data_IF_859727657727
#
_entry.id   IF_859727657727
#
_cell.length_a   1.000
_cell.length_b   1.000
_cell.length_c   1.000
_cell.angle_alpha   90.00
_cell.angle_beta   90.00
_cell.angle_gamma   90.00
#
_symmetry.space_group_name_H-M   'P 1'
#
loop_
_entity.id
_entity.type
_entity.pdbx_description
1 polymer ?
#
# COMPACT_ATOMS: atom_id res chain seq x y z
N UNK A 1 -16.59 -14.40 18.80
CA UNK A 1 -17.04 -13.56 19.58
C UNK A 1 -16.58 -11.90 18.42
N UNK A 2 -15.16 -12.29 17.80
CA UNK A 2 -15.32 -11.41 16.58
C UNK A 2 -16.10 -11.85 15.31
N UNK A 3 -17.08 -11.17 14.26
CA UNK A 3 -17.59 -11.69 13.63
C UNK A 3 -16.81 -12.35 12.56
N UNK A 4 -16.06 -13.19 12.63
CA UNK A 4 -15.37 -13.41 11.29
C UNK A 4 -15.77 -14.22 10.31
N UNK A 5 -16.01 -13.90 9.09
CA UNK A 5 -16.69 -14.59 8.22
C UNK A 5 -15.29 -14.98 7.09
N UNK A 6 -15.10 -15.96 7.38
CA UNK A 6 -13.64 -16.51 6.59
C UNK A 6 -13.93 -16.16 4.96
N UNK A 7 -15.20 -16.66 4.43
CA UNK A 7 -15.08 -16.84 2.66
C UNK A 7 -15.66 -15.10 2.38
N UNK A 8 -16.06 -14.36 3.02
CA UNK A 8 -16.02 -12.82 2.81
C UNK A 8 -14.49 -12.08 2.89
N UNK A 9 -13.94 -12.70 3.98
CA UNK A 9 -12.39 -12.06 4.31
C UNK A 9 -11.79 -12.70 2.81
N UNK A 10 -11.42 -14.12 2.16
CA UNK A 10 -11.19 -15.13 1.66
C UNK A 10 -11.17 -14.21 0.14
N UNK A 11 -12.81 -13.77 -0.46
CA UNK A 11 -12.84 -13.26 -1.00
C UNK A 11 -12.14 -11.81 -1.21
N UNK A 12 -12.25 -10.72 -0.18
CA UNK A 12 -11.74 -9.49 -0.59
C UNK A 12 -10.02 -9.53 -0.81
N UNK A 13 -9.50 -10.65 0.25
CA UNK A 13 -8.07 -10.59 0.16
C UNK A 13 -7.97 -11.11 -1.14
N UNK A 14 -8.73 -12.06 -1.92
CA UNK A 14 -8.48 -12.23 -3.17
C UNK A 14 -8.59 -11.36 -4.45
N UNK A 15 -9.73 -10.58 -3.97
CA UNK A 15 -9.78 -8.89 -4.85
C UNK A 15 -8.63 -8.46 -5.40
N UNK A 16 -8.11 -8.38 -3.19
CA UNK A 16 -6.85 -7.32 -3.96
C UNK A 16 -5.61 -8.05 -3.81
N UNK A 17 -5.67 -9.30 -3.88
CA UNK A 17 -4.05 -10.10 -4.72
C UNK A 17 -4.34 -10.12 -6.31
N UNK A 18 -5.33 -10.16 -6.40
CA UNK A 18 -6.07 -10.25 -8.59
C UNK A 18 -4.86 -8.52 -8.89
N UNK A 19 -5.12 -7.33 -8.07
CA UNK A 19 -4.73 -6.64 -8.48
C UNK A 19 -3.00 -6.39 -8.85
N UNK A 20 -2.27 -7.89 -8.34
CA UNK A 20 -1.10 -7.98 -9.01
C UNK A 20 -0.79 -8.17 -10.53
N UNK A 21 -2.04 -8.40 -11.16
CA UNK A 21 -1.62 -8.18 -12.53
C UNK A 21 -1.56 -6.62 -13.20
N UNK A 22 -2.23 -5.86 -12.75
CA UNK A 22 -2.01 -4.08 -12.97
C UNK A 22 -0.38 -3.99 -12.34
N UNK A 23 -0.52 -4.57 -11.13
CA UNK A 23 0.82 -3.90 -10.07
C UNK A 23 2.30 -4.05 -11.05
N UNK A 24 2.18 -5.45 -11.37
CA UNK A 24 3.43 -5.64 -11.38
C UNK A 24 3.62 -5.61 -13.09
N UNK A 25 3.22 -5.21 -14.27
CA UNK A 25 3.72 -4.82 -14.84
C UNK A 25 3.90 -3.28 -15.41
N UNK A 26 3.41 -3.08 -14.10
CA UNK A 26 3.52 -1.51 -14.18
C UNK A 26 4.85 -1.24 -13.50
N UNK A 27 5.10 -1.35 -12.56
CA UNK A 27 6.30 -2.03 -12.04
C UNK A 27 7.94 -2.48 -12.51
N UNK A 28 7.58 -3.62 -13.15
CA UNK A 28 8.46 -3.92 -14.24
C UNK A 28 8.64 -3.14 -15.24
N UNK A 29 8.04 -1.90 -15.68
CA UNK A 29 8.14 -1.08 -16.37
C UNK A 29 8.95 -0.04 -16.27
N UNK A 30 8.82 0.82 -15.09
CA UNK A 30 9.40 1.77 -14.19
C UNK A 30 10.26 1.74 -13.96
N UNK A 31 10.70 -0.15 -13.47
CA UNK A 31 11.89 0.15 -13.29
C UNK A 31 12.83 -0.38 -14.23
N UNK A 32 12.56 -0.76 -15.33
CA UNK A 32 13.32 -0.63 -16.88
C UNK A 32 13.85 1.04 -16.64
N UNK A 33 13.03 2.22 -16.51
CA UNK A 33 13.15 3.23 -17.16
C UNK A 33 13.78 3.86 -16.11
N UNK A 34 14.19 3.11 -14.83
CA UNK A 34 15.26 3.64 -13.57
C UNK A 34 14.32 4.33 -12.32
N UNK A 35 14.19 3.89 -11.30
CA UNK A 35 13.61 5.12 -10.28
C UNK A 35 14.75 5.16 -9.11
N UNK A 36 14.80 6.25 -8.82
CA UNK A 36 15.70 6.79 -7.70
C UNK A 36 15.53 6.66 -5.99
N UNK A 37 14.14 7.18 -6.03
CA UNK A 37 13.71 6.48 -4.95
C UNK A 37 12.10 5.98 -4.56
N UNK A 38 11.42 6.31 -3.38
CA UNK A 38 10.07 5.83 -3.50
C UNK A 38 9.48 6.12 -2.27
N UNK A 39 8.45 6.82 -2.62
CA UNK A 39 7.78 8.14 -1.41
C UNK A 39 6.07 7.31 -1.43
N UNK A 40 6.00 6.57 -0.40
CA UNK A 40 4.88 6.74 -0.03
C UNK A 40 3.93 7.71 0.92
N UNK A 41 3.30 8.24 0.18
CA UNK A 41 2.17 9.57 0.57
C UNK A 41 0.78 9.32 1.45
N UNK A 42 0.59 10.09 2.58
CA UNK A 42 -0.58 9.90 3.24
C UNK A 42 -1.18 11.05 3.63
N UNK A 43 -1.83 11.00 4.59
CA UNK A 43 -2.57 11.40 6.29
C UNK A 43 -3.16 10.99 6.74
N UNK A 44 -3.33 11.10 7.81
CA UNK A 44 -3.99 10.50 9.05
C UNK A 44 -3.53 8.75 9.23
N UNK A 45 -4.78 8.06 8.70
CA UNK A 45 -4.99 6.25 8.88
C UNK A 45 -4.15 5.95 7.23
N UNK A 46 -4.39 7.10 6.11
CA UNK A 46 -2.96 6.03 5.16
C UNK A 46 -1.70 6.60 5.18
N UNK A 47 -1.34 8.06 6.06
CA UNK A 47 -0.11 8.11 6.47
C UNK A 47 0.16 7.03 7.06
N UNK A 48 0.08 6.90 8.80
CA UNK A 48 0.24 5.37 9.16
C UNK A 48 0.94 4.17 8.87
N UNK A 49 -0.63 3.90 8.02
CA UNK A 49 0.20 3.00 6.48
C UNK A 49 1.20 2.80 5.95
N UNK A 50 1.15 4.10 4.94
CA UNK A 50 2.45 4.39 4.89
C UNK A 50 3.97 4.46 5.32
N UNK A 51 3.68 4.55 6.78
CA UNK A 51 4.91 4.49 8.01
C UNK A 51 5.40 3.28 8.45
N UNK A 52 4.06 2.36 8.13
CA UNK A 52 4.68 0.64 8.56
C UNK A 52 5.20 0.22 7.22
N UNK A 53 4.66 0.32 5.92
CA UNK A 53 5.27 -0.24 4.80
C UNK A 53 6.89 0.14 4.37
N UNK A 54 7.45 1.30 4.76
CA UNK A 54 8.06 2.52 4.84
C UNK A 54 9.40 1.47 5.84
N UNK A 55 8.81 0.94 7.03
CA UNK A 55 9.51 0.23 7.95
C UNK A 55 9.96 -0.66 7.80
N UNK A 56 8.90 -2.02 7.03
CA UNK A 56 8.87 -2.72 6.78
C UNK A 56 10.15 -2.99 5.39
N UNK A 57 9.82 -2.31 4.38
CA UNK A 57 10.89 -2.13 2.84
C UNK A 57 12.38 -1.68 3.90
N UNK A 58 12.65 -0.98 4.91
CA UNK A 58 13.82 -0.86 5.46
C UNK A 58 14.61 -2.14 6.38
N UNK A 59 14.26 -2.62 6.10
CA UNK A 59 14.64 -4.33 6.96
C UNK A 59 15.43 -4.89 5.48
N UNK A 60 15.02 -4.80 4.11
CA UNK A 60 15.16 -5.28 3.32
C UNK A 60 16.80 -4.47 2.36
N UNK A 61 15.88 -3.20 1.93
CA UNK A 61 16.67 -2.32 1.25
C UNK A 61 17.35 -1.79 1.23
N UNK A 62 18.68 -0.70 0.64
CA UNK A 62 19.41 0.47 0.81
C UNK A 62 18.85 1.59 -0.23
N UNK A 63 18.01 0.91 -1.04
CA UNK A 63 16.92 2.22 -1.76
C UNK A 63 16.58 3.39 -0.36
N UNK A 64 17.01 4.36 -0.97
CA UNK A 64 15.71 5.62 -0.36
C UNK A 64 14.53 5.50 0.05
N UNK A 65 13.90 4.93 0.79
CA UNK A 65 12.32 4.80 0.83
C UNK A 65 11.80 5.78 1.87
N UNK A 66 11.01 6.48 1.73
CA UNK A 66 10.08 7.65 2.54
C UNK A 66 8.60 7.64 2.64
N UNK A 67 8.35 7.63 4.06
CA UNK A 67 7.12 8.06 3.63
C UNK A 67 7.15 9.88 3.96
N UNK A 68 5.60 10.71 3.29
CA UNK A 68 5.42 11.75 3.14
C UNK A 68 4.03 12.48 4.23
N UNK A 69 4.11 12.91 4.84
CA UNK A 69 2.63 13.80 5.05
C UNK A 69 1.91 14.68 3.91
N UNK A 70 0.82 14.25 3.36
CA UNK A 70 0.42 15.14 2.01
C UNK A 70 0.56 16.57 2.91
N UNK A 71 0.06 16.88 4.03
CA UNK A 71 -0.29 18.37 4.63
C UNK A 71 0.85 18.75 4.82
N UNK A 72 1.99 18.26 5.06
CA UNK A 72 3.40 18.51 5.37
C UNK A 72 3.75 19.30 4.42
N UNK A 73 3.47 17.95 3.03
CA UNK A 73 4.13 18.07 2.01
C UNK A 73 4.09 19.27 0.91
N UNK A 74 2.29 19.33 0.97
CA UNK A 74 1.94 20.80 0.28
C UNK A 74 2.21 22.30 0.87
N UNK A 75 3.04 22.60 1.97
CA UNK A 75 3.36 23.63 2.78
C UNK A 75 4.91 23.42 2.85
N UNK A 76 5.72 22.48 3.62
CA UNK A 76 6.93 22.62 3.42
C UNK A 76 7.63 21.97 1.67
N UNK A 77 6.82 21.09 0.87
CA UNK A 77 7.75 21.04 0.19
C UNK A 77 8.60 19.45 0.72
N UNK A 78 9.23 18.97 -0.33
CA UNK A 78 10.28 18.27 -0.30
C UNK A 78 10.98 17.71 -1.64
N UNK A 79 12.28 18.06 -1.64
CA UNK A 79 13.47 18.07 -2.70
C UNK A 79 13.32 16.78 -2.80
N UNK A 80 13.13 15.91 -2.35
CA UNK A 80 13.06 14.47 -2.95
C UNK A 80 12.62 14.34 -4.07
N UNK A 81 11.20 14.46 -3.68
CA UNK A 81 10.04 14.05 -4.38
C UNK A 81 10.38 15.10 -5.88
N UNK A 82 10.86 14.27 -6.65
CA UNK A 82 10.99 14.77 -8.01
C UNK A 82 11.36 14.05 -9.38
N UNK A 83 11.66 14.15 -10.50
CA UNK A 83 11.68 13.56 -11.36
C UNK A 83 13.04 12.09 -11.39
N UNK A 84 12.19 10.74 -11.35
CA UNK A 84 12.94 9.37 -11.10
C UNK A 84 12.28 9.14 -10.13
N UNK A 85 11.52 9.37 -9.14
CA UNK A 85 10.26 9.33 -7.84
C UNK A 85 9.45 8.62 -8.40
N UNK A 86 9.16 7.42 -7.48
CA UNK A 86 8.10 6.53 -7.89
C UNK A 86 7.55 6.94 -6.45
N UNK A 87 6.02 7.95 -6.55
CA UNK A 87 5.36 8.21 -5.56
C UNK A 87 3.86 7.43 -5.59
N UNK A 88 3.71 6.75 -4.22
CA UNK A 88 3.17 5.66 -4.44
C UNK A 88 2.00 6.32 -2.97
N UNK A 89 0.18 6.26 -3.60
CA UNK A 89 -0.48 7.16 -2.63
C UNK A 89 -1.79 6.38 -2.29
N UNK A 90 -2.66 5.97 -0.84
CA UNK A 90 -4.04 5.42 -1.08
C UNK A 90 -5.17 6.79 -0.67
N UNK A 91 -6.48 6.96 -1.28
CA UNK A 91 -7.12 7.65 -0.81
C UNK A 91 -9.11 6.82 -0.83
N UNK A 92 -9.27 7.05 0.29
CA UNK A 92 -10.73 6.00 0.51
C UNK A 92 -11.56 7.01 -0.01
N UNK A 93 -11.48 8.11 0.25
CA UNK A 93 -12.72 9.65 -0.84
C UNK A 93 -12.25 9.90 -1.86
N UNK A 94 -10.66 9.91 -2.08
CA UNK A 94 -10.16 10.72 -3.69
C UNK A 94 -10.43 11.91 -3.71
N UNK A 95 -11.17 12.55 -2.36
CA UNK A 95 -11.24 13.77 -2.82
C UNK A 95 -10.72 14.56 -1.02
N UNK A 96 -10.06 14.59 -0.76
CA UNK A 96 -9.21 14.90 0.96
C UNK A 96 -8.16 15.89 0.17
N UNK A 97 -8.79 17.33 0.15
CA UNK A 97 -7.67 18.50 -0.23
C UNK A 97 -6.84 18.41 -0.33
N UNK A 98 -6.11 17.77 0.70
CA UNK A 98 -4.54 17.58 0.97
C UNK A 98 -3.75 17.07 0.28
N UNK A 99 -4.20 15.78 0.08
CA UNK A 99 -4.02 14.71 -1.24
C UNK A 99 -3.92 14.97 -2.65
N UNK A 100 -5.32 15.79 -2.87
CA UNK A 100 -5.31 16.75 -4.41
C UNK A 100 -3.97 17.28 -4.55
N UNK A 101 -3.86 18.20 -3.34
CA UNK A 101 -2.50 19.15 -3.77
C UNK A 101 -1.80 18.82 -3.85
N UNK A 102 -1.01 17.62 -2.98
CA UNK A 102 -0.07 16.73 -2.56
C UNK A 102 0.58 16.18 -4.11
N UNK A 103 -0.47 15.24 -4.82
CA UNK A 103 -0.48 15.19 -5.62
C UNK A 103 -0.44 15.66 -7.00
N UNK A 104 -0.87 16.93 -7.03
CA UNK A 104 -0.96 17.64 -8.18
C UNK A 104 0.51 18.34 -8.11
N UNK A 105 1.13 18.68 -6.93
CA UNK A 105 2.48 19.16 -6.41
C UNK A 105 3.61 18.15 -6.95
N UNK A 106 3.33 17.02 -6.68
CA UNK A 106 4.18 15.50 -7.36
C UNK A 106 4.02 15.77 -8.74
N UNK A 107 2.69 15.93 -9.04
CA UNK A 107 3.16 15.62 -10.52
C UNK A 107 3.75 17.12 -11.32
N UNK A 108 3.36 17.69 -11.06
CA UNK A 108 4.40 18.91 -11.03
C UNK A 108 5.60 18.99 -10.99
N UNK A 109 6.49 17.80 -10.03
CA UNK A 109 7.83 17.60 -9.57
C UNK A 109 8.21 16.27 -11.24
N UNK A 110 7.53 16.24 -12.04
CA UNK A 110 7.52 15.15 -12.72
C UNK A 110 7.74 13.55 -12.04
N UNK A 111 7.38 13.35 -10.74
CA UNK A 111 7.16 12.27 -10.13
C UNK A 111 6.60 10.79 -10.83
N UNK A 112 6.89 9.91 -10.95
CA UNK A 112 5.57 8.81 -11.26
C UNK A 112 4.83 7.99 -10.45
N UNK A 113 3.65 8.18 -10.13
CA UNK A 113 2.69 8.22 -9.64
C UNK A 113 1.12 7.08 -9.50
N UNK A 114 1.68 5.74 -8.33
CA UNK A 114 0.58 5.13 -8.51
C UNK A 114 -0.24 5.82 -7.13
N UNK A 115 -2.01 5.45 -7.81
CA UNK A 115 -2.86 5.24 -6.76
C UNK A 115 -3.96 4.61 -6.54
N UNK A 116 -4.15 4.14 -5.41
CA UNK A 116 -4.91 3.21 -4.99
C UNK A 116 -6.54 4.26 -4.17
N UNK A 117 -7.69 4.49 -5.28
CA UNK A 117 -8.54 5.21 -4.78
C UNK A 117 -9.80 4.21 -4.46
N UNK A 118 -10.30 4.54 -3.73
CA UNK A 118 -11.72 3.31 -3.02
C UNK A 118 -12.60 4.41 -3.77
N UNK A 119 -13.00 5.55 -4.18
CA UNK A 119 -13.77 6.10 -4.75
C UNK A 119 -13.04 7.22 -5.75
N UNK A 120 -13.67 6.69 -7.03
CA UNK A 120 -12.83 7.22 -8.51
C UNK A 120 -12.82 8.74 -8.31
N UNK A 121 -11.86 9.50 -8.29
CA UNK A 121 -11.72 10.48 -8.80
C UNK A 121 -11.18 11.10 -10.50
N UNK A 122 -11.45 11.77 -11.47
CA UNK A 122 -11.10 12.07 -12.76
C UNK A 122 -9.98 12.71 -12.58
N UNK A 123 -10.12 13.72 -11.98
CA UNK A 123 -9.08 14.38 -11.83
C UNK A 123 -7.08 13.81 -11.44
N UNK A 124 -7.74 13.27 -10.15
CA UNK A 124 -6.64 12.42 -9.61
C UNK A 124 -6.19 11.12 -10.82
N UNK A 125 -6.71 10.88 -11.54
CA UNK A 125 -6.81 9.78 -11.98
C UNK A 125 -5.79 10.67 -13.10
N UNK A 126 -6.18 11.60 -13.96
CA UNK A 126 -5.26 12.40 -15.19
C UNK A 126 -3.92 12.35 -14.63
N UNK A 127 -3.68 12.60 -13.46
CA UNK A 127 -2.35 12.78 -12.85
C UNK A 127 -1.51 12.20 -12.21
N UNK A 128 -1.99 10.04 -13.09
CA UNK A 128 -1.34 8.65 -12.04
C UNK A 128 -0.74 8.36 -13.62
N UNK A 129 0.05 7.87 -13.40
CA UNK A 129 0.48 6.80 -14.44
C UNK A 129 -0.23 5.71 -14.42
N UNK A 130 -0.72 5.08 -13.28
CA UNK A 130 -1.53 3.98 -12.76
C UNK A 130 -2.20 4.55 -11.64
N UNK A 131 -3.83 3.82 -11.65
CA UNK A 131 -4.83 4.41 -10.96
C UNK A 131 -5.73 3.51 -10.83
N UNK A 132 -5.67 2.70 -9.64
CA UNK A 132 -6.40 1.17 -9.40
C UNK A 132 -7.21 1.63 -8.23
N UNK A 133 -8.49 1.03 -8.55
CA UNK A 133 -9.61 1.25 -7.87
C UNK A 133 -10.22 0.17 -7.22
N UNK A 134 -9.83 -0.13 -6.06
CA UNK A 134 -10.42 -1.21 -5.33
C UNK A 134 -10.28 -1.11 -3.54
N UNK A 135 -11.45 -1.21 -3.13
CA UNK A 135 -12.11 -0.91 -1.75
C UNK A 135 -11.00 -1.81 -0.74
N UNK A 136 -10.77 -0.91 0.28
CA UNK A 136 -10.48 -1.93 1.28
C UNK A 136 -9.29 -2.28 0.89
N UNK A 137 -8.59 -3.25 2.15
CA UNK A 137 -7.00 -4.29 1.99
C UNK A 137 -6.08 -3.02 1.85
N UNK A 138 -6.05 -1.83 2.75
CA UNK A 138 -4.79 -0.50 1.74
C UNK A 138 -3.69 -1.18 2.38
N UNK A 139 -3.39 -1.87 3.37
CA UNK A 139 -1.90 -2.36 3.79
C UNK A 139 -1.44 -3.21 2.87
N UNK A 140 -2.63 -4.57 3.01
CA UNK A 140 -2.19 -5.38 1.49
C UNK A 140 -1.92 -4.73 0.33
N UNK A 141 -2.54 -4.16 -0.01
CA UNK A 141 -2.04 -3.18 -1.42
C UNK A 141 -0.40 -2.54 -1.36
N UNK A 142 -0.52 -1.84 -0.44
CA UNK A 142 0.80 -1.14 -0.32
C UNK A 142 2.39 -1.63 -0.14
N UNK A 143 1.76 -3.27 0.81
CA UNK A 143 2.73 -4.22 0.94
C UNK A 143 3.34 -5.11 -0.26
N UNK A 144 2.08 -5.51 -1.38
CA UNK A 144 2.63 -6.31 -2.40
C UNK A 144 2.98 -5.22 -3.83
N UNK A 145 2.83 -3.76 -3.24
CA UNK A 145 3.96 -2.86 -4.40
C UNK A 145 5.37 -2.70 -3.55
N UNK A 146 5.07 -2.92 -2.30
CA UNK A 146 6.92 -2.80 -1.42
C UNK A 146 6.94 -3.75 -1.71
N UNK A 147 7.19 -4.96 -2.13
CA UNK A 147 7.33 -6.74 -1.99
C UNK A 147 7.56 -6.92 -3.05
N UNK A 148 7.01 -6.07 -4.40
CA UNK A 148 7.18 -6.60 -5.73
C UNK A 148 8.31 -5.29 -6.01
N UNK A 149 8.75 -4.26 -5.22
CA UNK A 149 10.19 -3.28 -5.55
C UNK A 149 11.24 -4.24 -5.05
N UNK A 150 11.05 -4.73 -3.81
CA UNK A 150 12.23 -5.54 -3.39
C UNK A 150 12.31 -6.52 -4.31
N UNK A 151 11.39 -7.24 -4.68
CA UNK A 151 12.00 -8.43 -5.38
C UNK A 151 12.52 -7.91 -6.80
N UNK A 152 12.01 -7.23 -7.34
CA UNK A 152 12.66 -6.17 -8.59
C UNK A 152 14.10 -6.02 -8.46
N UNK A 153 14.87 -6.09 -7.01
CA UNK A 153 15.78 -5.70 -6.81
C UNK A 153 16.89 -7.11 -7.01
N UNK A 154 16.28 -7.69 -6.18
CA UNK A 154 16.42 -8.75 -6.10
C UNK A 154 16.82 -8.84 -4.08
N UNK A 155 16.14 -8.29 -3.74
CA UNK A 155 16.14 -8.45 -1.75
C UNK A 155 14.82 -8.57 -1.30
N UNK A 156 14.22 -9.81 -1.86
CA UNK A 156 12.89 -10.30 -1.19
C UNK A 156 12.39 -11.30 -2.61
N UNK A 157 13.19 -12.87 -2.42
CA UNK A 157 13.28 -13.56 -3.73
C UNK A 157 11.60 -14.42 -4.01
N UNK A 158 11.10 -14.78 -2.40
CA UNK A 158 9.93 -15.47 -2.13
C UNK A 158 8.51 -14.74 -2.33
N UNK A 159 8.44 -13.06 -3.07
CA UNK A 159 7.00 -12.50 -3.94
C UNK A 159 6.26 -13.43 -4.02
N UNK A 160 6.34 -14.11 -5.24
CA UNK A 160 5.50 -15.07 -5.92
C UNK A 160 4.84 -16.28 -5.04
N UNK A 161 5.90 -17.04 -3.82
CA UNK A 161 5.12 -17.71 -2.87
C UNK A 161 4.61 -17.17 -2.60
N UNK A 162 4.72 -15.91 -1.30
CA UNK A 162 4.24 -15.07 -0.31
C UNK A 162 2.62 -14.99 -0.47
N UNK A 163 2.49 -14.95 -2.05
CA UNK A 163 1.27 -14.45 -2.27
C UNK A 163 0.56 -15.22 -3.55
N UNK A 164 0.86 -16.51 -3.37
CA UNK A 164 -0.35 -17.38 -4.23
C UNK A 164 -1.36 -17.91 -2.98
N UNK A 165 -0.59 -17.93 -1.85
CA UNK A 165 -1.71 -18.71 -0.73
C UNK A 165 -2.00 -17.77 0.04
N UNK A 166 -1.64 -16.56 -0.04
CA UNK A 166 -1.74 -15.49 0.90
C UNK A 166 -3.54 -15.12 1.82
N UNK A 167 -4.43 -15.65 1.16
CA UNK A 167 -5.70 -15.97 1.26
C UNK A 167 -5.88 -16.97 2.60
N UNK A 168 -5.53 -17.78 2.09
CA UNK A 168 -5.48 -19.18 3.32
C UNK A 168 -4.73 -19.07 4.54
N UNK A 169 -3.44 -18.78 4.08
CA UNK A 169 -2.06 -18.29 5.52
C UNK A 169 -2.83 -17.39 6.53
N UNK A 170 -3.70 -16.21 5.93
CA UNK A 170 -4.90 -15.15 6.72
C UNK A 170 -5.81 -15.65 7.33
N UNK A 171 -6.47 -16.21 6.66
CA UNK A 171 -7.66 -17.08 7.17
C UNK A 171 -7.13 -18.15 8.26
N UNK A 172 -6.25 -19.22 8.44
CA UNK A 172 -5.49 -20.23 9.31
C UNK A 172 -5.42 -19.38 10.40
N UNK A 173 -4.79 -17.71 9.79
CA UNK A 173 -3.67 -17.45 11.39
C UNK A 173 -4.93 -16.50 11.78
N UNK A 174 -6.27 -15.62 11.60
CA UNK A 174 -6.97 -15.50 12.25
C UNK A 174 -8.18 -16.03 12.81
N UNK A 175 -8.38 -17.32 12.50
CA UNK A 175 -8.96 -18.57 12.98
C UNK A 175 -7.95 -19.49 14.13
N UNK A 176 -7.03 -18.89 14.18
CA UNK A 176 -6.26 -19.69 15.67
C UNK A 176 -6.33 -18.43 16.64
N UNK A 177 -6.23 -17.43 16.19
CA UNK A 177 -5.89 -16.19 16.88
C UNK A 177 -7.62 -16.27 17.79
N UNK A 178 -8.40 -16.19 16.68
CA UNK A 178 -10.57 -16.26 17.23
C UNK A 178 -10.23 -17.25 18.76
N UNK A 179 -9.56 -18.55 18.16
CA UNK A 179 -9.66 -19.65 19.50
C UNK A 179 -9.57 -19.08 20.22
N UNK A 180 -7.78 -18.74 20.47
CA UNK A 180 -7.04 -18.40 21.50
C UNK A 180 -7.66 -17.30 22.41
N UNK A 181 -8.20 -16.03 21.69
CA UNK A 181 -8.98 -14.80 22.43
C UNK A 181 -10.18 -15.02 22.71
N UNK A 182 -11.20 -16.51 22.62
CA UNK A 182 -12.25 -17.02 23.34
C UNK A 182 -11.84 -17.58 24.39
N UNK A 183 -10.84 -18.45 24.46
CA UNK A 183 -10.38 -18.90 25.59
C UNK A 183 -9.73 -18.22 26.90
N UNK A 184 -9.02 -16.98 26.19
CA UNK A 184 -8.14 -16.04 27.40
C UNK A 184 -10.25 -14.97 27.44
N UNK A 185 -10.52 -14.50 27.09
CA UNK A 185 -12.05 -13.70 27.15
C UNK A 185 -12.78 -14.73 28.24
N UNK A 186 -13.09 -15.78 27.89
CA UNK A 186 -13.67 -16.90 29.01
C UNK A 186 -12.71 -16.62 30.89
N UNK A 187 -11.90 -16.96 30.67
CA UNK A 187 -10.47 -16.73 31.80
C UNK A 187 -10.91 -15.73 32.59
N UNK A 188 -10.86 -14.44 31.66
CA UNK A 188 -10.60 -13.28 31.91
C UNK A 188 -12.31 -12.79 32.60
N UNK A 189 -13.05 -13.28 32.05
CA UNK A 189 -14.76 -13.01 32.32
C UNK A 189 -15.14 -14.08 34.11
N UNK A 190 -13.66 -14.99 34.25
CA UNK A 190 -13.98 -15.73 35.68
C UNK A 190 -13.34 -15.06 36.65
N UNK A 191 -12.82 -13.41 36.38
CA UNK A 191 -12.28 -13.22 37.31
C UNK A 191 -13.28 -11.67 37.92
#
# INVERSE_FOLDING_TARGET
>A
MLKFQEESLRQSVNGALALRHQINPFLDAIFEKGITNVCFLGIGGTYASAMQTVSHMKEFTSMEVFAENAAEYITTGNRRIMDGTLLIYSSVTGSTPEIVKAVEKAHAAHATILAFLDNPNPHLRELCELCISYPQNEQLKLFMVADRILFLRHEFDCYDDCYENFDCYLADALISVEQSLDSFAQEFAKK
#
